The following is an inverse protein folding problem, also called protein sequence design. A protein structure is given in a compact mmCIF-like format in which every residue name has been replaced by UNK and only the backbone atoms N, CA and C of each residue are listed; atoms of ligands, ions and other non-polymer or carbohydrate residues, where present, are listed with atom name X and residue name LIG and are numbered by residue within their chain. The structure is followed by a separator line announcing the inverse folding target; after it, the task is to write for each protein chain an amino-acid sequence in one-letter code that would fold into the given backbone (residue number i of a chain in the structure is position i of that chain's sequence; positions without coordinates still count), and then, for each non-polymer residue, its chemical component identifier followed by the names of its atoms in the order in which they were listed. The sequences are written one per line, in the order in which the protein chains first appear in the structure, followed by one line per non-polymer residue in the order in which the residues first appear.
data_IF_426791754795
#
_entry.id   IF_426791754795
#
_cell.length_a   1.000
_cell.length_b   1.000
_cell.length_c   1.000
_cell.angle_alpha   90.00
_cell.angle_beta   90.00
_cell.angle_gamma   90.00
#
_symmetry.space_group_name_H-M   'P 1'
#
loop_
_entity.id
_entity.type
_entity.pdbx_description
1 polymer ?
#
# COMPACT_ATOMS: atom_id res chain seq x y z
N UNK A 1 16.76 -6.91 -9.29
CA UNK A 1 16.10 -6.32 -7.75
C UNK A 1 15.39 -5.27 -8.73
N UNK A 2 14.05 -5.66 -7.86
CA UNK A 2 12.67 -4.81 -8.27
C UNK A 2 12.44 -4.29 -7.21
N UNK A 3 12.03 -3.27 -6.81
CA UNK A 3 11.54 -2.28 -5.58
C UNK A 3 9.88 -1.75 -6.22
N UNK A 4 8.69 -2.16 -4.90
CA UNK A 4 7.58 -1.90 -5.09
C UNK A 4 6.98 -0.80 -4.04
N UNK A 5 6.12 -0.13 -4.33
CA UNK A 5 5.65 1.25 -3.10
C UNK A 5 4.53 0.05 -2.29
N UNK A 6 4.37 0.52 -0.60
CA UNK A 6 3.63 -0.51 -0.16
C UNK A 6 3.08 0.82 0.70
N UNK A 7 1.31 1.16 1.13
CA UNK A 7 1.22 2.30 1.57
C UNK A 7 0.45 1.13 2.63
N UNK A 8 0.84 1.24 4.45
CA UNK A 8 -0.13 0.96 5.15
C UNK A 8 -1.06 2.38 5.39
N UNK A 9 -2.39 2.17 5.17
CA UNK A 9 -3.53 2.97 4.74
C UNK A 9 -3.50 3.71 6.55
N UNK A 10 -4.56 4.78 6.49
CA UNK A 10 -4.58 5.16 7.99
C UNK A 10 -5.46 4.36 8.42
N UNK A 11 -6.35 3.43 8.04
CA UNK A 11 -6.78 2.69 8.91
C UNK A 11 -5.83 1.64 9.77
N UNK A 12 -4.60 1.37 9.21
CA UNK A 12 -3.62 0.33 9.78
C UNK A 12 -2.92 0.96 10.38
N UNK A 13 -2.37 2.43 10.81
CA UNK A 13 -1.70 3.11 11.24
C UNK A 13 -2.33 3.48 12.34
N UNK A 14 -4.07 3.49 12.51
CA UNK A 14 -5.10 4.48 13.26
C UNK A 14 -4.74 2.58 14.46
N UNK A 15 -4.80 1.45 14.00
CA UNK A 15 -5.11 0.39 14.57
C UNK A 15 -3.77 -0.78 15.08
N UNK A 16 -2.63 0.78 14.98
CA UNK A 16 -1.54 -0.41 15.35
C UNK A 16 -0.64 -1.48 15.05
N UNK A 17 -0.91 -1.68 13.39
CA UNK A 17 -0.54 -2.62 12.16
C UNK A 17 0.18 -2.48 11.92
N UNK A 18 1.38 -1.25 11.77
CA UNK A 18 2.27 -1.06 10.79
C UNK A 18 3.29 -2.16 11.15
N UNK A 19 3.61 -2.71 12.02
CA UNK A 19 4.88 -3.25 12.54
C UNK A 19 4.53 -4.65 12.26
N UNK A 20 2.85 -5.08 12.20
CA UNK A 20 2.83 -6.70 11.57
C UNK A 20 3.22 -6.33 10.10
N UNK A 21 2.16 -5.27 9.42
CA UNK A 21 2.49 -5.26 7.92
C UNK A 21 4.00 -5.84 7.91
N UNK A 22 5.03 -4.22 7.92
CA UNK A 22 6.15 -4.75 7.95
C UNK A 22 7.03 -6.26 8.53
N UNK A 23 6.83 -6.75 9.30
CA UNK A 23 7.35 -7.93 10.13
C UNK A 23 6.94 -9.01 8.96
N UNK A 24 5.82 -8.94 8.37
CA UNK A 24 5.36 -9.99 7.18
C UNK A 24 6.16 -10.33 6.24
N UNK A 25 6.46 -9.17 5.70
CA UNK A 25 7.52 -8.94 4.63
C UNK A 25 9.01 -8.86 4.81
N UNK A 26 9.57 -8.85 5.78
CA UNK A 26 10.65 -9.31 6.26
C UNK A 26 10.77 -10.49 6.59
N UNK A 27 9.79 -11.23 6.92
CA UNK A 27 9.77 -12.57 7.39
C UNK A 27 9.98 -13.67 6.08
N UNK A 28 9.27 -12.81 5.20
CA UNK A 28 8.93 -13.34 3.99
C UNK A 28 10.38 -13.03 2.88
N UNK A 29 11.59 -12.36 3.84
CA UNK A 29 13.09 -12.48 3.03
C UNK A 29 12.92 -11.31 2.22
N UNK A 30 12.20 -10.31 2.41
CA UNK A 30 11.86 -9.32 1.12
C UNK A 30 12.37 -7.94 2.48
N UNK A 31 13.96 -6.83 1.28
CA UNK A 31 14.17 -5.91 2.10
C UNK A 31 13.49 -5.16 2.45
N UNK A 32 13.53 -4.32 3.44
CA UNK A 32 12.54 -2.73 3.59
C UNK A 32 13.68 -1.77 3.57
N UNK A 33 13.64 -0.95 1.79
CA UNK A 33 14.64 0.02 1.66
C UNK A 33 14.17 1.53 2.26
N UNK A 34 13.09 1.65 2.59
CA UNK A 34 12.49 2.90 2.84
C UNK A 34 11.50 3.01 3.69
N UNK A 35 11.38 3.94 4.91
CA UNK A 35 10.07 3.59 5.55
C UNK A 35 10.14 5.45 5.63
N UNK A 36 8.63 5.72 6.54
CA UNK A 36 8.35 6.76 6.20
C UNK A 36 6.85 7.20 6.76
N UNK A 37 7.13 7.63 7.93
CA UNK A 37 5.35 8.28 8.31
C UNK A 37 5.07 9.57 7.69
N UNK A 38 3.90 9.47 6.90
CA UNK A 38 3.58 10.66 5.96
C UNK A 38 2.18 11.41 5.73
N UNK A 39 1.98 12.83 6.03
CA UNK A 39 0.40 12.93 6.21
C UNK A 39 0.74 13.14 4.51
N UNK A 40 -0.13 12.78 3.73
CA UNK A 40 -0.98 12.71 2.39
C UNK A 40 -1.57 13.97 1.87
N UNK A 41 -1.46 15.18 1.36
CA UNK A 41 -2.20 16.12 0.59
C UNK A 41 -3.05 15.62 -0.08
N UNK A 42 -4.06 16.23 -0.19
CA UNK A 42 -4.94 16.01 -1.48
C UNK A 42 -4.78 15.90 -2.58
N UNK A 43 -3.33 17.07 -3.43
CA UNK A 43 -2.84 16.96 -4.20
C UNK A 43 -2.01 15.67 -4.29
N UNK A 44 -1.42 15.55 -3.94
CA UNK A 44 -0.10 13.83 -3.32
C UNK A 44 -1.63 12.75 -4.26
N UNK A 45 -2.40 12.80 -3.05
CA UNK A 45 -3.66 11.83 -3.30
C UNK A 45 -4.04 11.71 -4.80
N UNK A 46 -4.50 12.77 -5.13
CA UNK A 46 -5.11 12.81 -6.29
C UNK A 46 -3.94 12.36 -7.51
N UNK A 47 -2.55 12.92 -7.21
CA UNK A 47 -2.06 12.13 -8.08
C UNK A 47 -1.28 10.57 -8.20
N UNK A 48 -1.41 10.07 -6.95
CA UNK A 48 -1.32 9.29 -6.69
C UNK A 48 -2.54 8.01 -7.48
N UNK A 49 -4.06 8.45 -7.06
CA UNK A 49 -5.27 7.54 -7.99
C UNK A 49 -5.69 8.82 -9.22
N UNK A 50 -4.53 8.79 -9.80
CA UNK A 50 -4.55 9.72 -11.06
C UNK A 50 -5.74 8.52 -12.26
N UNK A 51 -5.41 7.50 -12.29
CA UNK A 51 -5.66 7.16 -13.38
C UNK A 51 -7.35 6.56 -12.83
N UNK A 52 -7.59 6.76 -11.78
CA UNK A 52 -9.02 6.72 -11.27
C UNK A 52 -10.29 8.13 -11.06
N UNK A 53 -9.25 8.83 -11.92
CA UNK A 53 -10.20 9.97 -11.86
C UNK A 53 -11.20 10.68 -12.08
N UNK A 54 -11.52 9.36 -13.15
CA UNK A 54 -13.14 9.45 -13.95
C UNK A 54 -13.97 8.45 -13.26
N UNK A 55 -13.56 8.36 -12.23
CA UNK A 55 -14.47 6.83 -11.34
C UNK A 55 -14.87 7.54 -10.19
N UNK A 56 -16.59 7.12 -10.07
CA UNK A 56 -17.47 7.68 -9.02
C UNK A 56 -16.88 7.64 -7.53
N UNK A 57 -15.83 6.60 -7.62
CA UNK A 57 -15.47 6.64 -6.28
C UNK A 57 -14.36 7.40 -6.04
N UNK A 58 -13.51 7.99 -6.69
CA UNK A 58 -12.65 8.58 -7.14
C UNK A 58 -12.30 9.25 -5.76
N UNK A 59 -13.44 10.50 -5.40
CA UNK A 59 -13.23 11.48 -4.16
C UNK A 59 -13.29 10.55 -2.64
N UNK A 60 -13.46 9.11 -2.84
CA UNK A 60 -13.47 8.43 -1.08
C UNK A 60 -12.44 7.64 -1.07
N UNK A 61 -12.08 7.62 -2.18
CA UNK A 61 -10.47 7.46 -2.22
C UNK A 61 -9.43 8.01 -1.77
N UNK A 62 -9.60 9.51 -1.91
CA UNK A 62 -8.72 10.60 -2.07
C UNK A 62 -8.92 10.78 -0.48
N UNK A 63 -10.06 11.18 0.19
CA UNK A 63 -10.69 11.38 1.35
C UNK A 63 -10.08 9.80 2.01
N UNK A 64 -10.69 8.99 2.18
CA UNK A 64 -9.78 8.09 3.24
C UNK A 64 -8.23 8.31 3.44
N UNK A 65 -6.98 7.98 2.12
CA UNK A 65 -5.93 8.21 2.58
C UNK A 65 -5.43 9.66 2.80
N UNK A 66 -6.23 10.38 2.47
CA UNK A 66 -5.70 11.63 3.43
C UNK A 66 -6.41 11.81 4.87
N UNK A 67 -7.03 11.19 5.25
CA UNK A 67 -7.73 10.94 7.09
C UNK A 67 -6.81 10.87 8.24
N UNK A 68 -6.18 10.96 7.76
CA UNK A 68 -4.74 10.32 8.64
C UNK A 68 -3.63 9.92 8.13
N UNK A 69 -2.07 9.41 8.83
CA UNK A 69 -0.93 9.56 8.35
C UNK A 69 -1.29 7.93 7.87
N UNK A 70 -0.84 7.67 6.79
CA UNK A 70 -0.20 6.49 6.07
C UNK A 70 2.02 6.35 6.24
N UNK A 71 1.92 4.68 6.79
CA UNK A 71 3.42 4.45 6.62
C UNK A 71 3.81 3.88 5.36
N UNK A 72 4.20 5.28 4.72
CA UNK A 72 5.12 4.56 2.83
C UNK A 72 6.16 4.01 3.24
N UNK A 73 6.54 2.72 2.41
CA UNK A 73 7.08 1.72 2.23
C UNK A 73 7.74 1.19 0.47
N UNK A 74 9.20 1.38 0.69
CA UNK A 74 9.65 0.83 -0.54
C UNK A 74 10.21 -0.70 -0.12
N UNK A 75 9.93 -1.63 -0.73
CA UNK A 75 9.96 -3.39 -0.90
C UNK A 75 10.88 -3.71 -1.71
N UNK A 76 11.94 -3.99 -1.50
CA UNK A 76 12.88 -4.92 -2.32
C UNK A 76 12.85 -5.89 -2.31
N UNK A 77 13.28 -6.73 -4.12
CA UNK A 77 12.87 -8.28 -3.56
C UNK A 77 13.27 -8.76 -5.12
N UNK A 78 13.56 -9.82 -5.58
CA UNK A 78 13.53 -10.57 -6.54
C UNK A 78 12.17 -10.16 -7.90
N UNK A 79 12.84 -10.56 -9.05
CA UNK A 79 12.03 -9.58 -10.56
C UNK A 79 10.86 -9.74 -10.36
N UNK A 80 9.83 -9.01 -10.59
CA UNK A 80 8.26 -9.23 -9.85
C UNK A 80 7.70 -9.24 -8.64
N UNK A 81 8.81 -8.89 -7.79
CA UNK A 81 8.61 -8.33 -6.29
C UNK A 81 6.92 -7.63 -5.86
N UNK A 82 6.99 -6.91 -7.21
CA UNK A 82 5.40 -6.21 -6.72
C UNK A 82 4.07 -7.37 -6.85
N UNK A 83 4.03 -8.65 -7.97
CA UNK A 83 3.47 -9.13 -7.46
C UNK A 83 3.69 -10.18 -6.38
N UNK A 84 4.48 -10.70 -5.67
CA UNK A 84 4.86 -11.78 -4.66
C UNK A 84 3.92 -10.07 -3.30
N UNK A 85 4.56 -9.40 -3.34
CA UNK A 85 3.58 -8.42 -2.41
C UNK A 85 2.30 -8.24 -2.20
N UNK A 86 1.66 -8.04 -3.89
CA UNK A 86 -0.05 -8.34 -3.78
C UNK A 86 -0.73 -9.59 -3.51
N UNK A 87 0.32 -10.80 -3.61
CA UNK A 87 -0.39 -12.05 -2.95
C UNK A 87 -0.22 -12.10 -1.92
N UNK A 88 0.89 -11.50 -0.81
CA UNK A 88 0.99 -11.45 0.07
C UNK A 88 -0.41 -10.23 1.07
N UNK A 89 -0.81 -9.51 0.19
CA UNK A 89 -1.74 -8.40 -0.01
C UNK A 89 -3.08 -9.13 0.40
N UNK A 90 -3.13 -10.07 -0.58
CA UNK A 90 -5.08 -10.42 -0.57
C UNK A 90 -5.89 -9.82 -1.13
N UNK A 91 -7.05 -10.71 -1.51
CA UNK A 91 -7.80 -10.05 -2.33
C UNK A 91 -8.18 -8.50 -1.77
N UNK A 92 -8.45 -7.31 -2.86
CA UNK A 92 -9.08 -5.91 -2.65
C UNK A 92 -9.96 -5.99 -1.44
N UNK A 93 -11.04 -7.19 -1.68
CA UNK A 93 -12.35 -6.74 -1.13
C UNK A 93 -11.39 -7.91 0.68
N UNK A 94 -11.66 -7.41 1.68
CA UNK A 94 -10.92 -8.53 2.33
C UNK A 94 -11.47 -9.48 3.19
N UNK A 95 -13.14 -9.99 2.75
CA UNK A 95 -14.08 -10.29 2.98
C UNK A 95 -13.90 -11.76 1.72
N UNK A 96 -13.17 -11.39 0.88
CA UNK A 96 -12.51 -12.13 -0.31
C UNK A 96 -11.19 -12.70 -0.17
N UNK A 97 -10.27 -12.21 0.77
CA UNK A 97 -9.32 -12.64 0.68
C UNK A 97 -9.45 -13.60 1.51
N UNK A 98 -8.12 -14.56 1.11
CA UNK A 98 -7.28 -16.00 1.89
C UNK A 98 -7.09 -15.75 3.41
N UNK A 99 -7.38 -16.46 3.89
CA UNK A 99 -6.50 -16.67 5.27
C UNK A 99 -4.86 -16.70 4.95
N UNK A 100 -4.00 -16.04 5.86
CA UNK A 100 -2.77 -15.83 5.35
C UNK A 100 -2.40 -14.69 5.22
N UNK A 101 -3.04 -14.02 3.94
CA UNK A 101 -2.80 -12.71 3.20
C UNK A 101 -3.05 -11.61 4.81
N UNK A 102 -2.75 -10.40 4.37
CA UNK A 102 -2.84 -9.51 5.21
C UNK A 102 -3.98 -9.05 5.57
N UNK A 103 -5.14 -8.99 4.19
CA UNK A 103 -6.65 -8.39 4.13
C UNK A 103 -7.29 -9.70 4.85
N UNK A 104 -6.83 -10.87 4.54
CA UNK A 104 -7.45 -12.08 4.97
C UNK A 104 -7.48 -12.17 6.79
N UNK A 105 -6.32 -11.77 6.91
CA UNK A 105 -6.38 -12.18 8.73
C UNK A 105 -6.37 -10.91 9.45
N UNK A 106 -6.72 -9.83 8.79
CA UNK A 106 -6.79 -8.32 9.90
C UNK A 106 -7.75 -7.71 9.16
N UNK A 107 -8.45 -8.06 7.92
CA UNK A 107 -9.15 -6.99 7.65
C UNK A 107 -10.62 -7.75 7.58
N UNK A 108 -11.71 -6.27 7.37
CA UNK A 108 -13.05 -7.11 7.16
C UNK A 108 -13.74 -6.48 6.16
N UNK A 109 -13.47 -4.75 6.14
CA UNK A 109 -14.42 -3.47 5.85
C UNK A 109 -13.74 -3.19 4.63
N UNK A 110 -14.29 -3.41 3.00
CA UNK A 110 -14.04 -3.14 1.93
C UNK A 110 -12.94 -1.70 1.66
N UNK A 111 -14.11 -0.81 2.52
CA UNK A 111 -13.74 0.74 2.29
C UNK A 111 -12.10 0.75 3.38
N UNK A 112 -11.89 -0.16 4.22
CA UNK A 112 -10.92 -0.27 5.20
C UNK A 112 -9.79 -1.53 5.19
N UNK A 113 -9.11 -1.21 3.66
CA UNK A 113 -8.78 -2.53 3.23
C UNK A 113 -7.31 -2.69 3.99
N UNK A 114 -6.59 -1.45 4.90
CA UNK A 114 -5.38 -1.68 5.42
C UNK A 114 -4.41 -1.37 4.37
N UNK A 115 -4.07 -1.73 3.31
CA UNK A 115 -2.84 -1.46 2.53
C UNK A 115 -3.09 -1.55 0.72
N UNK A 116 -2.35 -0.60 0.83
CA UNK A 116 -1.90 -0.68 -0.88
C UNK A 116 -0.68 -1.47 -1.12
N UNK A 117 -0.74 -1.66 -2.59
CA UNK A 117 0.36 -2.00 -3.09
C UNK A 117 0.64 -1.91 -4.69
N UNK A 118 1.72 -1.46 -5.58
CA UNK A 118 1.54 -1.08 -7.21
C UNK A 118 1.18 -2.22 -7.63
N UNK A 119 0.87 -2.13 -8.55
CA UNK A 119 -0.13 -3.16 -9.42
C UNK A 119 1.09 -3.56 -10.67
N UNK A 120 2.17 -3.15 -10.54
CA UNK A 120 2.74 -3.12 -11.71
C UNK A 120 3.78 -2.73 -11.72
N UNK A 121 4.89 -2.99 -12.46
CA UNK A 121 6.20 -2.42 -12.31
C UNK A 121 6.21 -0.89 -12.58
N UNK A 122 5.09 -0.66 -13.60
CA UNK A 122 5.00 0.79 -14.15
C UNK A 122 5.03 2.00 -12.78
N UNK A 123 3.65 0.79 -12.58
CA UNK A 123 3.00 1.70 -11.22
C UNK A 123 4.58 1.94 -10.25
N UNK A 124 4.91 0.92 -10.01
CA UNK A 124 5.92 1.05 -8.36
C UNK A 124 6.85 1.89 -8.67
N UNK A 125 7.40 2.33 -10.12
CA UNK A 125 7.93 2.94 -10.60
C UNK A 125 7.41 4.38 -10.31
N UNK A 126 6.62 4.92 -10.74
CA UNK A 126 5.57 6.13 -10.91
C UNK A 126 5.47 6.70 -9.43
N UNK A 127 4.60 5.39 -8.61
CA UNK A 127 4.62 5.38 -7.01
C UNK A 127 5.63 5.86 -6.06
N UNK A 128 6.53 5.21 -6.33
CA UNK A 128 8.24 5.26 -5.55
C UNK A 128 8.56 7.01 -5.92
N UNK A 129 8.52 7.34 -6.80
CA UNK A 129 8.56 8.85 -7.30
C UNK A 129 7.56 9.85 -6.88
N UNK A 130 6.62 9.58 -6.26
CA UNK A 130 5.40 10.22 -5.74
C UNK A 130 6.25 10.85 -4.66
N UNK A 131 6.07 9.25 -3.59
CA UNK A 131 5.95 9.44 -2.63
C UNK A 131 7.85 9.23 -1.48
N UNK A 132 8.70 8.77 -2.33
CA UNK A 132 9.89 9.30 -2.40
C UNK A 132 10.48 10.08 -3.33
N UNK A 133 10.92 10.80 -3.36
CA UNK A 133 11.17 11.72 -5.13
C UNK A 133 12.86 11.77 -4.78
N UNK A 134 13.52 11.61 -4.13
CA UNK A 134 14.72 11.53 -3.35
C UNK A 134 15.63 10.27 -3.16
N UNK A 135 14.58 9.54 -3.37
CA UNK A 135 15.36 7.72 -3.41
C UNK A 135 15.62 7.13 -4.60
#
# INVERSE_FOLDING_TARGET
MDRTLVLAKPDAVERGLVGEIISRFERRNLTLVAAELQSIDKATAEKHYGEHSDKPFFGELVDFITRGPVMALVIEGPEDTWKVVRTMMGATNPRDAAPGTIRGDLGILFTENLIHGSDSLEAAQREIGIFFPNL
#
